data_IF_787252179878
#
_entry.id   IF_787252179878
#
_cell.length_a   1.000
_cell.length_b   1.000
_cell.length_c   1.000
_cell.angle_alpha   90.00
_cell.angle_beta   90.00
_cell.angle_gamma   90.00
#
_symmetry.space_group_name_H-M   'P 1'
#
loop_
_entity.id
_entity.type
_entity.pdbx_description
1 polymer ?
2 non-polymer ?
3 non-polymer ?
4 non-polymer ?
5 water ?
#
# COMPACT_ATOMS: atom_id res chain seq x y z
N UNK A 1 -12.89 1.86 9.26
CA UNK A 1 -11.90 1.02 8.44
C UNK A 1 -11.51 1.86 7.24
N UNK A 2 -10.24 1.77 6.87
CA UNK A 2 -9.71 2.47 5.70
C UNK A 2 -8.82 1.51 4.90
N UNK A 3 -8.78 1.75 3.61
CA UNK A 3 -7.76 1.15 2.73
C UNK A 3 -6.67 2.16 2.50
N UNK A 4 -5.45 1.76 2.78
CA UNK A 4 -4.27 2.53 2.46
C UNK A 4 -3.65 1.88 1.23
N UNK A 5 -3.56 2.62 0.15
CA UNK A 5 -2.93 2.16 -1.09
C UNK A 5 -1.63 2.94 -1.26
N UNK A 6 -0.52 2.27 -1.18
CA UNK A 6 0.81 2.90 -1.26
C UNK A 6 1.50 2.40 -2.53
N UNK A 7 1.85 3.30 -3.41
CA UNK A 7 2.61 2.99 -4.62
C UNK A 7 4.06 3.30 -4.28
N UNK A 8 4.95 2.28 -4.33
CA UNK A 8 6.34 2.40 -3.87
C UNK A 8 7.28 1.88 -4.95
N UNK A 9 8.56 2.22 -4.73
CA UNK A 9 9.65 1.61 -5.56
C UNK A 9 9.67 0.12 -5.29
N UNK A 10 9.85 -0.71 -6.33
CA UNK A 10 9.87 -2.17 -6.11
C UNK A 10 10.93 -2.59 -5.09
N UNK A 11 12.13 -2.02 -5.12
CA UNK A 11 13.17 -2.50 -4.23
C UNK A 11 12.83 -2.30 -2.77
N UNK A 12 11.94 -1.34 -2.49
CA UNK A 12 11.58 -0.99 -1.10
C UNK A 12 10.60 -1.95 -0.47
N UNK A 13 10.11 -2.96 -1.16
CA UNK A 13 9.06 -3.82 -0.56
C UNK A 13 9.48 -4.38 0.76
N UNK A 14 10.65 -4.99 0.87
CA UNK A 14 10.91 -5.64 2.13
C UNK A 14 11.11 -4.66 3.27
N UNK A 15 11.74 -3.52 3.03
CA UNK A 15 11.95 -2.51 4.07
C UNK A 15 10.57 -2.02 4.56
N UNK A 16 9.64 -1.78 3.63
CA UNK A 16 8.30 -1.33 4.00
C UNK A 16 7.57 -2.41 4.70
N UNK A 17 7.63 -3.66 4.24
CA UNK A 17 7.00 -4.74 4.91
C UNK A 17 7.47 -4.87 6.35
N UNK A 18 8.77 -4.85 6.57
CA UNK A 18 9.27 -5.00 7.91
C UNK A 18 8.77 -3.89 8.81
N UNK A 19 8.77 -2.66 8.31
CA UNK A 19 8.29 -1.52 9.12
C UNK A 19 6.81 -1.77 9.52
N UNK A 20 6.00 -2.21 8.59
CA UNK A 20 4.59 -2.41 8.84
C UNK A 20 4.37 -3.53 9.80
N UNK A 21 5.04 -4.66 9.63
CA UNK A 21 4.86 -5.75 10.53
C UNK A 21 5.28 -5.39 11.95
N UNK A 22 6.41 -4.70 12.08
CA UNK A 22 6.84 -4.27 13.42
C UNK A 22 5.90 -3.27 14.07
N UNK A 23 5.13 -2.56 13.28
CA UNK A 23 4.08 -1.62 13.79
C UNK A 23 2.77 -2.30 14.06
N UNK A 24 2.71 -3.62 13.90
CA UNK A 24 1.53 -4.32 14.21
C UNK A 24 0.60 -4.65 13.05
N UNK A 25 0.97 -4.42 11.82
CA UNK A 25 0.16 -4.82 10.62
C UNK A 25 0.17 -6.32 10.40
N UNK A 26 -0.97 -6.92 10.19
CA UNK A 26 -1.12 -8.39 10.07
C UNK A 26 -2.00 -8.63 8.79
N UNK A 27 -1.76 -7.85 7.74
CA UNK A 27 -2.35 -8.13 6.42
C UNK A 27 -2.03 -7.10 5.42
N UNK A 28 -1.70 -7.50 4.17
CA UNK A 28 -1.50 -6.60 3.15
C UNK A 28 -1.47 -7.34 1.77
N UNK A 29 -1.79 -6.63 0.72
CA UNK A 29 -1.81 -7.18 -0.64
C UNK A 29 -0.87 -6.35 -1.46
N UNK A 30 -0.14 -7.04 -2.36
CA UNK A 30 0.81 -6.39 -3.28
C UNK A 30 0.50 -6.72 -4.74
N UNK A 31 0.55 -5.70 -5.60
CA UNK A 31 0.13 -5.73 -7.11
C UNK A 31 1.42 -5.16 -7.81
N UNK A 32 1.74 -5.66 -8.98
CA UNK A 32 2.65 -5.02 -9.90
C UNK A 32 1.91 -4.04 -10.75
N UNK A 33 2.41 -2.84 -10.82
CA UNK A 33 1.78 -1.78 -11.62
C UNK A 33 2.84 -1.00 -12.36
N UNK A 34 2.41 -0.11 -13.21
CA UNK A 34 3.28 0.84 -13.88
C UNK A 34 2.64 2.23 -13.76
N UNK A 35 3.38 3.26 -13.73
CA UNK A 35 2.77 4.60 -13.58
C UNK A 35 3.61 5.72 -13.98
N UNK A 36 3.02 6.90 -13.95
CA UNK A 36 3.79 8.13 -13.98
C UNK A 36 3.20 9.13 -12.98
N UNK A 37 3.99 10.10 -12.68
CA UNK A 37 3.64 11.19 -11.80
C UNK A 37 3.84 12.54 -12.57
N UNK A 38 4.44 13.50 -11.97
CA UNK A 38 4.60 14.82 -12.61
C UNK A 38 5.64 14.95 -13.72
N UNK A 39 6.51 14.01 -13.91
CA UNK A 39 7.48 13.99 -15.05
C UNK A 39 8.23 15.33 -15.16
N UNK A 40 9.05 15.67 -14.17
CA UNK A 40 9.76 16.94 -14.29
C UNK A 40 11.15 16.78 -14.96
N UNK A 47 1.75 13.23 -29.05
CA UNK A 47 2.49 14.02 -28.06
C UNK A 47 3.47 13.05 -27.38
N UNK A 48 3.14 11.77 -27.47
CA UNK A 48 3.96 10.74 -26.81
C UNK A 48 5.05 10.23 -27.75
N UNK A 49 5.65 9.10 -27.40
CA UNK A 49 6.61 8.50 -28.29
C UNK A 49 6.14 7.12 -28.65
N UNK A 50 6.45 6.65 -29.87
CA UNK A 50 6.15 5.28 -30.26
C UNK A 50 7.28 4.36 -29.85
N UNK A 51 8.43 4.90 -29.42
CA UNK A 51 9.61 4.08 -29.17
C UNK A 51 10.01 3.96 -27.70
N UNK A 52 9.56 4.91 -26.88
CA UNK A 52 9.89 4.93 -25.49
C UNK A 52 8.65 4.91 -24.61
N UNK A 53 8.79 4.53 -23.31
CA UNK A 53 7.71 4.17 -22.33
C UNK A 53 7.78 4.97 -21.05
N UNK A 54 6.77 5.85 -20.83
CA UNK A 54 6.75 6.76 -19.69
C UNK A 54 6.23 6.13 -18.46
N UNK A 55 5.67 4.96 -18.55
CA UNK A 55 5.21 4.29 -17.40
C UNK A 55 6.36 3.55 -16.73
N UNK A 56 6.55 3.72 -15.45
CA UNK A 56 7.62 3.11 -14.66
C UNK A 56 7.07 2.03 -13.78
N UNK A 57 7.78 0.92 -13.60
CA UNK A 57 7.32 -0.12 -12.73
C UNK A 57 7.29 0.34 -11.28
N UNK A 58 6.20 0.00 -10.59
CA UNK A 58 6.04 0.26 -9.16
C UNK A 58 5.35 -0.93 -8.54
N UNK A 59 5.29 -0.96 -7.22
CA UNK A 59 4.43 -1.92 -6.54
C UNK A 59 3.29 -1.15 -5.85
N UNK A 60 2.11 -1.68 -5.92
CA UNK A 60 0.90 -1.16 -5.25
C UNK A 60 0.69 -2.02 -3.99
N UNK A 61 0.83 -1.45 -2.80
CA UNK A 61 0.52 -2.09 -1.57
C UNK A 61 -0.90 -1.68 -1.13
N UNK A 62 -1.73 -2.58 -0.78
CA UNK A 62 -3.06 -2.29 -0.26
C UNK A 62 -3.13 -2.88 1.14
N UNK A 63 -3.40 -2.00 2.11
CA UNK A 63 -3.37 -2.35 3.53
C UNK A 63 -4.69 -1.85 4.13
N UNK A 64 -5.55 -2.75 4.50
CA UNK A 64 -6.84 -2.37 5.14
C UNK A 64 -6.63 -2.43 6.66
N UNK A 65 -6.96 -1.32 7.31
CA UNK A 65 -6.66 -1.11 8.73
C UNK A 65 -7.93 -0.49 9.40
N UNK A 66 -7.87 -0.45 10.72
CA UNK A 66 -8.83 0.31 11.48
C UNK A 66 -8.43 1.75 11.52
N UNK A 67 -9.39 2.67 11.75
CA UNK A 67 -9.10 4.09 11.60
C UNK A 67 -8.02 4.54 12.53
N UNK A 68 -7.94 4.01 13.74
CA UNK A 68 -6.91 4.39 14.70
C UNK A 68 -5.48 4.08 14.27
N UNK A 69 -5.34 3.21 13.27
CA UNK A 69 -4.00 2.80 12.76
C UNK A 69 -3.51 3.67 11.64
N UNK A 70 -4.35 4.47 11.00
CA UNK A 70 -4.00 5.07 9.72
C UNK A 70 -2.77 5.92 9.80
N UNK A 71 -2.70 6.87 10.73
CA UNK A 71 -1.61 7.80 10.75
C UNK A 71 -0.29 7.12 11.02
N UNK A 72 -0.30 6.17 11.92
CA UNK A 72 0.92 5.34 12.13
C UNK A 72 1.36 4.65 10.95
N UNK A 73 0.48 4.03 10.24
CA UNK A 73 0.82 3.30 9.00
C UNK A 73 1.39 4.19 7.96
N UNK A 74 0.78 5.34 7.73
CA UNK A 74 1.31 6.28 6.78
C UNK A 74 2.72 6.66 7.15
N UNK A 75 2.96 7.01 8.38
CA UNK A 75 4.30 7.42 8.77
C UNK A 75 5.31 6.30 8.57
N UNK A 76 4.96 5.09 8.90
CA UNK A 76 5.89 3.95 8.71
C UNK A 76 6.20 3.75 7.25
N UNK A 77 5.22 3.81 6.38
CA UNK A 77 5.43 3.65 4.96
C UNK A 77 6.31 4.74 4.46
N UNK A 78 6.00 6.01 4.75
CA UNK A 78 6.79 7.09 4.21
C UNK A 78 8.25 6.99 4.65
N UNK A 79 8.48 6.74 5.95
CA UNK A 79 9.84 6.68 6.43
C UNK A 79 10.63 5.55 5.78
N UNK A 80 10.00 4.41 5.56
CA UNK A 80 10.70 3.27 4.96
C UNK A 80 10.86 3.39 3.48
N UNK A 81 9.94 4.03 2.78
CA UNK A 81 9.93 4.05 1.32
C UNK A 81 10.71 5.17 0.73
N UNK A 82 10.90 6.26 1.49
CA UNK A 82 11.51 7.46 0.95
C UNK A 82 12.98 7.29 0.63
N UNK A 83 13.44 7.89 -0.46
CA UNK A 83 14.86 7.99 -0.81
C UNK A 83 15.27 9.41 -1.03
N UNK A 84 14.39 10.33 -1.34
CA UNK A 84 14.73 11.68 -1.69
C UNK A 84 14.74 11.97 -3.17
N UNK A 85 14.74 10.95 -4.01
CA UNK A 85 14.71 11.10 -5.47
C UNK A 85 13.22 11.09 -5.92
N UNK A 86 12.96 11.88 -6.94
CA UNK A 86 11.62 11.83 -7.60
C UNK A 86 11.30 10.40 -7.95
N UNK A 87 10.06 9.99 -7.74
CA UNK A 87 9.59 8.65 -8.02
C UNK A 87 9.41 7.80 -6.78
N UNK A 88 9.54 8.37 -5.59
CA UNK A 88 9.44 7.60 -4.35
C UNK A 88 8.06 7.04 -4.08
N UNK A 89 7.02 7.56 -4.69
CA UNK A 89 5.71 6.98 -4.51
C UNK A 89 4.66 7.93 -4.00
N UNK A 90 3.48 7.34 -3.80
CA UNK A 90 2.28 8.13 -3.43
C UNK A 90 1.35 7.20 -2.70
N UNK A 91 0.60 7.76 -1.75
CA UNK A 91 -0.32 7.02 -0.90
C UNK A 91 -1.72 7.60 -1.04
N UNK A 92 -2.72 6.75 -1.17
CA UNK A 92 -4.13 7.13 -1.24
C UNK A 92 -4.88 6.40 -0.16
N UNK A 93 -5.66 7.12 0.66
CA UNK A 93 -6.50 6.53 1.72
C UNK A 93 -7.93 6.62 1.30
N UNK A 94 -8.69 5.53 1.42
CA UNK A 94 -10.07 5.52 1.03
C UNK A 94 -10.93 4.74 2.01
N UNK A 95 -12.24 4.98 2.02
CA UNK A 95 -13.08 4.31 3.00
C UNK A 95 -13.34 2.86 2.67
N UNK A 96 -13.52 2.05 3.72
CA UNK A 96 -13.97 0.66 3.60
C UNK A 96 -15.23 0.53 4.47
N UNK A 97 -16.30 0.04 3.86
CA UNK A 97 -17.58 -0.16 4.54
C UNK A 97 -17.65 -1.42 5.35
N UNK A 98 -17.02 -2.52 4.87
CA UNK A 98 -17.11 -3.79 5.52
C UNK A 98 -15.89 -4.63 5.09
N UNK A 99 -15.45 -5.46 6.00
CA UNK A 99 -14.38 -6.47 5.72
C UNK A 99 -14.89 -7.80 6.20
N UNK A 100 -14.63 -8.88 5.43
CA UNK A 100 -15.06 -10.23 5.78
C UNK A 100 -13.90 -11.20 5.57
N UNK A 101 -13.58 -11.99 6.57
CA UNK A 101 -12.61 -13.09 6.40
C UNK A 101 -13.36 -14.27 5.81
N UNK A 102 -12.88 -14.84 4.68
CA UNK A 102 -13.62 -15.85 3.98
C UNK A 102 -13.70 -17.15 4.78
N UNK A 103 -12.59 -17.56 5.44
CA UNK A 103 -12.58 -18.88 6.07
C UNK A 103 -13.66 -18.98 7.16
N UNK A 104 -13.86 -17.90 7.92
CA UNK A 104 -14.71 -17.92 9.11
C UNK A 104 -15.93 -17.07 9.02
N UNK A 105 -15.99 -16.13 8.08
CA UNK A 105 -17.06 -15.17 8.04
C UNK A 105 -16.91 -14.03 9.03
N UNK A 106 -15.84 -13.93 9.78
CA UNK A 106 -15.66 -12.82 10.70
C UNK A 106 -15.61 -11.51 9.97
N UNK A 107 -15.98 -10.44 10.69
CA UNK A 107 -16.09 -9.15 10.04
C UNK A 107 -15.33 -8.06 10.73
N UNK A 108 -15.03 -7.05 9.91
CA UNK A 108 -14.52 -5.78 10.35
C UNK A 108 -13.31 -5.94 11.21
N UNK A 109 -13.25 -5.36 12.42
CA UNK A 109 -12.07 -5.49 13.22
C UNK A 109 -11.63 -6.93 13.39
N UNK A 110 -12.53 -7.88 13.52
CA UNK A 110 -12.15 -9.27 13.70
C UNK A 110 -11.40 -9.81 12.48
N UNK A 111 -11.67 -9.29 11.33
CA UNK A 111 -11.03 -9.68 10.08
C UNK A 111 -9.80 -8.89 9.77
N UNK A 112 -9.47 -7.89 10.53
CA UNK A 112 -8.34 -7.00 10.29
C UNK A 112 -7.25 -7.12 11.35
N UNK A 113 -7.69 -7.16 12.63
CA UNK A 113 -6.89 -6.87 13.81
C UNK A 113 -5.92 -7.97 14.13
N UNK A 114 -4.85 -7.64 14.81
CA UNK A 114 -3.97 -8.60 15.45
C UNK A 114 -4.55 -9.16 16.73
N UNK A 115 -5.61 -8.51 17.26
CA UNK A 115 -6.21 -8.93 18.52
C UNK A 115 -7.42 -9.89 18.21
N UNK A 116 -7.43 -11.07 18.79
CA UNK A 116 -8.54 -12.03 18.68
C UNK A 116 -8.65 -12.82 19.98
X LIG B 1 7.85 13.10 -7.11
X LIG B 1 8.10 14.54 -7.39
X LIG B 1 8.32 12.68 -5.77
X LIG B 1 8.29 12.17 -8.25
X LIG B 1 5.19 12.58 -8.21
X LIG B 1 5.84 12.73 -9.53
X LIG B 1 3.90 13.31 -7.97
X LIG B 1 6.21 12.96 -7.05
X LIG B 1 5.84 9.76 -8.10
X LIG B 1 6.53 9.41 -6.88
X LIG B 1 6.68 9.98 -9.33
X LIG B 1 4.90 11.05 -7.92
X LIG B 1 4.68 8.72 -8.46
X LIG B 1 4.91 7.33 -8.20
X LIG B 1 3.82 6.53 -8.76
X LIG B 1 2.57 6.86 -8.10
X LIG B 1 3.47 6.73 -10.22
X LIG B 1 4.39 6.02 -11.08
X LIG B 1 2.04 6.19 -10.32
X LIG B 1 2.09 4.77 -10.28
X LIG B 1 1.49 6.71 -9.00
X LIG B 1 0.79 8.00 -9.12
X LIG B 1 1.34 9.22 -8.97
X LIG B 1 0.42 10.20 -9.03
X LIG B 1 -0.76 9.53 -9.24
X LIG B 1 -2.12 9.95 -9.31
X LIG B 1 -2.47 11.25 -9.16
X LIG B 1 -3.06 9.04 -9.50
X LIG B 1 -2.71 7.73 -9.58
X LIG B 1 -1.47 7.23 -9.50
X LIG B 1 -0.54 8.18 -9.32
X LIG C 1 7.54 11.69 -10.08
X LIG D 1 11.37 9.28 -11.97
X LIG D 1 11.17 10.75 -12.15
X LIG D 1 9.68 11.15 -12.01
X LIG D 1 9.49 12.65 -11.92
X LIG D 1 8.86 10.56 -13.14
X LIG D 1 7.36 10.60 -12.93
X LIG D 1 12.46 8.76 -12.46
X LIG D 1 10.58 8.61 -11.28
X LIG D 1 8.72 13.13 -11.07
X LIG D 1 10.11 13.35 -12.75
X LIG D 1 6.72 9.86 -13.72
X LIG D 1 6.82 11.29 -12.03
X LIG D 1 9.20 10.65 -10.73
#
# INVERSE_FOLDING_TARGET
MKKIEAIIRPFKLDEVKIALVNAGIVGMTVSEVRGFGRQKGQTERYRGSEYTVEFLQKLKLEIVVEDAQVDTVIDKIVAAARTGENGDGKIFVSPVDQTIRIRTGEKNADAISAWS
ATP PG O1G O2G O3G PB O1B O2B O3B PA O1A O2A O3A O5' C5' C4' O4' C3' O3' C2' O2' C1' N9 C8 N7 C5 C6 N6 N1 C2 N3 C4
MG MG
FLC CAC CA CB CBC CG CGC OA1 OA2 OB1 OB2 OG1 OG2 OHB
#
